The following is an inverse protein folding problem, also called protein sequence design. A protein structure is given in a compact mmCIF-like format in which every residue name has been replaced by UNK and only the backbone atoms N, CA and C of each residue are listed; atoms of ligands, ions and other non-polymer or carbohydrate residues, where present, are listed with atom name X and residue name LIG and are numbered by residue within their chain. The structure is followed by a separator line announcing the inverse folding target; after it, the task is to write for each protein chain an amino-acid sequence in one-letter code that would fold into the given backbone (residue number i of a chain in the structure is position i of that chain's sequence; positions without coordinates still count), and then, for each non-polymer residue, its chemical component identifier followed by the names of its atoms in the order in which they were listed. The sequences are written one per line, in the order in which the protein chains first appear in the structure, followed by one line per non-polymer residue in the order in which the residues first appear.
data_IF_620447971942
#
_entry.id   IF_620447971942
#
_cell.length_a   1.000
_cell.length_b   1.000
_cell.length_c   1.000
_cell.angle_alpha   90.00
_cell.angle_beta   90.00
_cell.angle_gamma   90.00
#
_symmetry.space_group_name_H-M   'P 1'
#
loop_
_entity.id
_entity.type
_entity.pdbx_description
1 polymer ?
#
# COMPACT_ATOMS: atom_id res chain seq x y z
N UNK A 1 -14.45 2.63 -8.68
CA UNK A 1 -13.62 3.55 -9.25
C UNK A 1 -13.10 4.41 -7.86
N UNK A 2 -11.87 5.05 -7.27
CA UNK A 2 -11.87 5.18 -5.76
C UNK A 2 -11.62 6.84 -6.26
N UNK A 3 -12.70 7.78 -5.93
CA UNK A 3 -12.51 8.82 -6.18
C UNK A 3 -11.56 10.34 -5.56
N UNK A 4 -10.96 9.92 -4.91
CA UNK A 4 -10.08 10.61 -3.75
C UNK A 4 -8.86 9.89 -3.22
N UNK A 5 -7.64 9.55 -4.06
CA UNK A 5 -6.76 8.78 -3.39
C UNK A 5 -6.26 9.28 -2.21
N UNK A 6 -5.97 8.41 -1.22
CA UNK A 6 -5.05 8.68 -0.03
C UNK A 6 -3.50 9.17 -0.25
N UNK A 7 -2.97 8.51 -1.54
CA UNK A 7 -1.52 9.08 -1.49
C UNK A 7 -1.71 9.08 -3.19
N UNK A 8 -1.09 10.18 -3.46
CA UNK A 8 -0.68 10.95 -4.99
C UNK A 8 0.63 9.99 -4.97
N UNK A 9 0.98 9.82 -6.53
CA UNK A 9 2.02 8.80 -7.04
C UNK A 9 2.49 10.24 -8.17
N UNK A 10 3.89 10.03 -8.25
CA UNK A 10 4.47 10.70 -9.62
C UNK A 10 4.43 10.16 -11.20
N UNK A 11 3.69 8.30 -10.90
CA UNK A 11 3.50 7.67 -11.95
C UNK A 11 2.35 6.92 -11.87
N UNK A 12 1.86 5.85 -13.09
CA UNK A 12 0.66 5.49 -13.26
C UNK A 12 1.30 4.39 -12.46
N UNK A 13 0.03 4.06 -11.42
CA UNK A 13 -0.02 2.18 -10.76
C UNK A 13 -0.27 1.81 -11.39
N UNK A 14 0.45 0.50 -11.43
CA UNK A 14 0.13 -0.89 -11.99
C UNK A 14 -1.05 -1.30 -11.89
N UNK A 15 -1.63 -2.58 -12.89
CA UNK A 15 -3.12 -3.02 -12.70
C UNK A 15 -3.25 -3.89 -11.69
N UNK A 16 -2.37 -4.26 -10.69
CA UNK A 16 -1.73 -5.27 -9.36
C UNK A 16 -2.34 -3.81 -8.09
N UNK A 17 -1.48 -2.83 -8.29
CA UNK A 17 -1.64 -1.92 -7.14
C UNK A 17 -2.95 -1.05 -7.34
N UNK A 18 -3.09 -0.82 -8.71
CA UNK A 18 -4.70 -0.08 -8.73
C UNK A 18 -5.86 -1.28 -7.85
N UNK A 19 -5.96 -2.56 -8.15
CA UNK A 19 -6.44 -3.27 -7.63
C UNK A 19 -6.39 -3.25 -6.25
N UNK A 20 -5.42 -3.37 -5.32
CA UNK A 20 -4.80 -3.01 -4.19
C UNK A 20 -5.32 -1.84 -3.14
N UNK A 21 -5.34 -0.57 -4.06
CA UNK A 21 -5.68 0.01 -3.32
C UNK A 21 -7.51 0.25 -3.26
N UNK A 22 -8.02 0.12 -4.94
CA UNK A 22 -9.99 0.02 -4.83
C UNK A 22 -10.15 -1.19 -3.59
N UNK A 23 -9.51 -2.44 -3.21
CA UNK A 23 -9.55 -3.20 -2.34
C UNK A 23 -9.38 -2.80 -0.80
N UNK A 24 -8.46 -1.88 -0.60
CA UNK A 24 -8.06 -1.31 0.41
C UNK A 24 -9.07 -0.54 1.10
N UNK A 25 -9.26 0.63 0.02
CA UNK A 25 -10.67 1.46 0.31
C UNK A 25 -11.78 1.00 0.40
N UNK A 26 -12.28 -0.13 0.20
CA UNK A 26 -13.67 -0.70 0.75
C UNK A 26 -13.37 -1.31 2.59
N UNK A 27 -12.15 -1.21 2.52
CA UNK A 27 -11.99 -2.04 3.76
C UNK A 27 -11.74 -3.72 4.23
N UNK A 28 -10.90 -4.11 2.74
CA UNK A 28 -10.97 -5.46 2.52
C UNK A 28 -9.56 -5.17 2.72
N UNK A 29 -8.93 -6.47 3.30
CA UNK A 29 -7.46 -6.83 3.54
C UNK A 29 -7.08 -7.61 2.14
N UNK A 30 -6.07 -7.30 1.53
CA UNK A 30 -5.00 -7.34 0.58
C UNK A 30 -3.89 -8.36 0.61
N UNK A 31 -3.79 -9.41 -0.37
CA UNK A 31 -2.27 -10.19 -0.24
C UNK A 31 -1.57 -10.06 -1.68
N UNK A 32 -0.51 -9.41 -1.46
CA UNK A 32 -0.15 -9.12 -3.00
C UNK A 32 1.66 -10.11 -3.07
N UNK A 33 1.66 -10.70 -4.05
CA UNK A 33 2.55 -11.28 -5.07
C UNK A 33 2.80 -10.93 -6.08
N UNK A 34 3.72 -10.43 -5.79
CA UNK A 34 4.78 -9.95 -6.87
C UNK A 34 6.22 -10.10 -6.91
N UNK A 35 6.71 -9.82 -8.17
CA UNK A 35 8.21 -10.14 -7.95
C UNK A 35 9.35 -9.03 -7.39
N UNK A 36 10.43 -9.07 -6.42
CA UNK A 36 11.26 -7.93 -6.24
C UNK A 36 10.77 -6.72 -7.36
N UNK A 37 11.52 -5.58 -7.25
CA UNK A 37 11.56 -4.10 -7.83
C UNK A 37 9.96 -4.15 -8.43
N UNK A 38 8.78 -4.58 -8.48
CA UNK A 38 8.17 -5.05 -9.41
C UNK A 38 6.76 -3.33 -7.99
N UNK A 39 7.47 -2.91 -7.90
CA UNK A 39 6.57 -1.85 -7.21
C UNK A 39 6.04 -2.35 -5.53
N UNK A 40 6.12 -3.19 -5.52
CA UNK A 40 4.60 -3.50 -4.43
C UNK A 40 4.54 -2.63 -2.78
N UNK A 41 6.10 -1.60 -3.06
CA UNK A 41 5.69 -0.86 -1.51
C UNK A 41 4.79 0.19 -1.55
N UNK A 42 4.53 0.76 -2.69
CA UNK A 42 3.23 1.75 -3.26
C UNK A 42 1.75 1.00 -2.63
N UNK A 43 1.52 0.18 -2.79
CA UNK A 43 0.52 -0.76 -1.72
C UNK A 43 0.76 -0.66 0.09
N UNK A 44 1.55 -0.29 0.38
CA UNK A 44 2.33 -0.71 1.40
C UNK A 44 2.05 0.53 2.18
N UNK A 45 2.71 1.87 0.97
CA UNK A 45 2.44 3.42 1.55
C UNK A 45 0.79 3.88 1.17
N UNK A 46 0.31 3.23 0.40
CA UNK A 46 -0.88 3.92 0.70
C UNK A 46 -1.98 2.93 1.21
N UNK A 47 -1.68 2.08 2.12
CA UNK A 47 -2.27 1.58 3.69
C UNK A 47 -1.57 2.24 4.50
N UNK A 48 -0.68 3.35 4.69
CA UNK A 48 -0.31 4.05 5.60
C UNK A 48 -0.59 5.45 5.28
N UNK A 49 -1.05 5.58 4.35
CA UNK A 49 -1.58 7.32 3.97
C UNK A 49 -3.32 6.88 4.33
N UNK A 50 -3.86 5.70 4.14
CA UNK A 50 -5.14 5.35 4.49
C UNK A 50 -5.58 5.27 6.26
N UNK A 51 -4.72 4.70 6.90
CA UNK A 51 -4.86 4.75 8.07
C UNK A 51 -4.27 6.29 8.40
N UNK A 52 -3.54 6.92 8.34
CA UNK A 52 -3.26 8.29 8.65
C UNK A 52 -4.48 9.26 8.27
N UNK A 53 -5.04 9.50 6.96
CA UNK A 53 -6.47 9.63 6.46
C UNK A 53 -7.76 9.21 7.77
N UNK A 54 -7.53 8.06 7.61
CA UNK A 54 -8.99 7.33 9.08
C UNK A 54 -8.43 7.81 10.72
N UNK A 55 -7.33 8.39 10.79
CA UNK A 55 -6.88 8.36 12.23
C UNK A 55 -6.74 7.28 12.65
N UNK A 56 -5.97 5.93 12.22
CA UNK A 56 -5.86 4.74 12.82
C UNK A 56 -4.19 4.74 12.66
N UNK A 57 -3.99 3.44 12.86
CA UNK A 57 -2.72 2.97 13.29
C UNK A 57 -2.22 1.71 11.71
N UNK A 58 -1.15 2.19 11.07
CA UNK A 58 -0.43 0.98 10.51
C UNK A 58 1.04 0.22 11.29
N UNK A 59 1.18 -0.96 11.93
CA UNK A 59 2.25 -1.53 11.78
C UNK A 59 2.64 -2.12 10.71
N UNK A 60 4.33 -2.28 9.98
CA UNK A 60 4.56 -2.49 9.41
C UNK A 60 5.91 -3.70 10.07
N UNK A 61 5.89 -5.02 9.36
CA UNK A 61 6.69 -6.19 9.82
C UNK A 61 7.51 -6.42 8.98
N UNK A 62 8.84 -6.98 9.14
CA UNK A 62 9.90 -7.62 8.33
C UNK A 62 10.69 -8.53 9.23
N UNK A 63 10.50 -9.68 8.18
CA UNK A 63 10.91 -11.03 8.63
C UNK A 63 12.31 -11.07 9.75
N UNK A 64 13.27 -9.79 8.75
CA UNK A 64 14.91 -9.16 8.76
C UNK A 64 14.99 -8.23 9.72
N UNK A 65 15.72 -8.39 10.53
CA UNK A 65 16.24 -6.71 11.25
C UNK A 65 16.57 -5.83 10.81
N UNK A 66 17.50 -6.13 10.16
CA UNK A 66 18.47 -5.24 9.15
C UNK A 66 17.71 -4.89 7.83
N UNK A 67 16.43 -4.90 7.88
CA UNK A 67 15.60 -4.25 7.12
C UNK A 67 14.59 -3.44 7.11
N UNK A 68 14.05 -3.82 8.82
CA UNK A 68 13.19 -3.25 9.18
C UNK A 68 14.19 -1.13 9.77
N UNK A 69 15.54 -1.47 9.27
CA UNK A 69 15.97 0.01 9.77
C UNK A 69 17.10 0.79 8.69
N UNK A 70 16.68 0.51 7.39
CA UNK A 70 16.68 1.08 6.15
C UNK A 70 15.98 2.32 5.67
#
# INVERSE_FOLDING_TARGET
MVPVLAHDYPFELDTFQKQAVYHLEQGHSVFVAAHTSAGKTAVAEYAVSLSLKHMTKTIYTSPIKALSNQ
#
